data_IF_763392611471
#
_entry.id   IF_763392611471
#
_cell.length_a   1.000
_cell.length_b   1.000
_cell.length_c   1.000
_cell.angle_alpha   90.00
_cell.angle_beta   90.00
_cell.angle_gamma   90.00
#
_symmetry.space_group_name_H-M   'P 1'
#
loop_
_entity.id
_entity.type
_entity.pdbx_description
1 polymer ?
#
# COMPACT_ATOMS: atom_id res chain seq x y z
N UNK A 1 15.90 13.40 -17.20
CA UNK A 1 15.95 12.63 -15.90
C UNK A 1 17.29 12.41 -14.88
N UNK A 2 18.36 12.84 -15.48
CA UNK A 2 19.93 12.72 -15.04
C UNK A 2 20.20 13.47 -14.19
N UNK A 3 19.49 14.63 -14.51
CA UNK A 3 19.40 16.14 -14.01
C UNK A 3 19.00 16.28 -12.12
N UNK A 4 17.94 15.84 -12.14
CA UNK A 4 17.57 15.51 -11.18
C UNK A 4 17.73 14.60 -9.90
N UNK A 5 18.80 13.57 -10.56
CA UNK A 5 19.58 12.52 -9.99
C UNK A 5 20.76 13.25 -9.42
N UNK A 6 21.18 14.11 -10.19
CA UNK A 6 22.39 14.67 -9.96
C UNK A 6 22.32 15.52 -8.37
N UNK A 7 20.98 16.43 -8.15
CA UNK A 7 20.84 16.79 -7.45
C UNK A 7 20.05 16.67 -6.16
N UNK A 8 19.86 15.41 -5.96
CA UNK A 8 19.64 14.94 -4.73
C UNK A 8 20.88 14.02 -3.92
N UNK A 9 21.66 13.87 -5.24
CA UNK A 9 23.14 13.49 -4.82
C UNK A 9 23.76 14.38 -4.04
N UNK A 10 23.82 15.38 -4.38
CA UNK A 10 24.95 16.59 -3.83
C UNK A 10 24.03 17.21 -2.36
N UNK A 11 22.66 17.33 -2.12
CA UNK A 11 21.74 17.58 -1.05
C UNK A 11 22.16 16.68 0.17
N UNK A 12 22.68 15.57 -0.25
CA UNK A 12 22.51 14.75 1.06
C UNK A 12 24.25 14.48 1.54
N UNK A 13 25.12 15.16 0.71
CA UNK A 13 26.48 15.07 1.18
C UNK A 13 26.59 16.65 2.33
N UNK A 14 25.75 17.34 2.86
CA UNK A 14 26.00 18.35 3.88
C UNK A 14 25.50 18.30 5.04
N UNK A 15 25.14 17.58 5.22
CA UNK A 15 24.81 17.02 6.71
C UNK A 15 25.35 16.01 7.64
N UNK A 16 26.66 15.77 8.04
CA UNK A 16 26.80 15.33 9.37
C UNK A 16 28.41 15.37 9.64
N UNK A 17 29.20 15.99 10.29
CA UNK A 17 30.43 16.55 10.90
C UNK A 17 30.14 15.91 12.53
N UNK A 18 30.39 14.96 12.99
CA UNK A 18 31.17 14.26 14.40
C UNK A 18 31.62 13.43 14.42
N UNK A 19 33.05 13.36 14.57
CA UNK A 19 33.71 11.96 15.12
C UNK A 19 33.50 11.47 16.09
N UNK A 20 32.81 10.32 16.16
CA UNK A 20 32.28 9.44 16.70
C UNK A 20 33.95 8.55 17.94
N UNK A 21 34.26 9.32 18.78
CA UNK A 21 35.38 8.80 19.67
C UNK A 21 35.28 7.14 20.10
N UNK A 22 36.23 6.34 19.23
CA UNK A 22 36.30 4.93 19.21
C UNK A 22 36.70 4.46 20.78
N UNK A 23 36.08 4.28 21.81
CA UNK A 23 36.32 3.94 22.88
C UNK A 23 36.77 2.20 22.43
N UNK A 24 38.23 1.66 22.68
CA UNK A 24 38.73 1.13 22.67
C UNK A 24 38.53 -0.18 23.79
N UNK A 25 37.91 -1.01 23.80
CA UNK A 25 37.40 -2.03 24.59
C UNK A 25 38.52 -3.28 24.39
N UNK A 26 39.50 -3.32 25.71
CA UNK A 26 39.79 -4.19 25.75
C UNK A 26 39.29 -5.62 25.85
N UNK A 27 39.96 -6.96 25.01
CA UNK A 27 39.89 -8.15 25.42
C UNK A 27 40.77 -9.30 25.15
N UNK A 28 41.52 -9.23 25.81
CA UNK A 28 42.87 -10.73 26.17
C UNK A 28 43.25 -11.27 25.27
N UNK A 29 44.50 -11.22 25.12
CA UNK A 29 45.73 -12.98 25.07
C UNK A 29 45.43 -13.68 24.48
N UNK A 30 46.59 -13.71 23.41
CA UNK A 30 46.59 -15.35 22.87
C UNK A 30 48.16 -15.79 22.46
N UNK A 31 49.03 -16.40 23.21
CA UNK A 31 50.50 -16.54 23.20
C UNK A 31 51.39 -16.04 22.87
N UNK A 32 52.27 -15.46 23.30
CA UNK A 32 53.64 -15.03 23.41
C UNK A 32 54.92 -15.99 23.83
N UNK A 33 55.52 -17.10 23.32
CA UNK A 33 56.99 -17.44 24.25
C UNK A 33 57.81 -16.30 24.36
N UNK A 34 58.43 -15.89 25.73
CA UNK A 34 59.01 -14.98 25.97
C UNK A 34 60.38 -15.18 25.44
N UNK A 35 61.34 -14.11 24.98
CA UNK A 35 62.89 -13.65 24.64
C UNK A 35 63.05 -12.44 25.12
N UNK A 36 63.87 -11.97 26.21
CA UNK A 36 64.10 -10.61 26.56
C UNK A 36 64.90 -10.06 24.94
N UNK A 37 64.49 -8.50 24.55
CA UNK A 37 65.61 -7.62 24.51
C UNK A 37 64.87 -6.30 24.46
N UNK A 38 65.71 -5.65 25.27
CA UNK A 38 65.06 -3.89 24.86
C UNK A 38 65.82 -3.41 24.25
N UNK A 39 64.44 -2.70 23.37
CA UNK A 39 64.60 -1.41 22.34
C UNK A 39 63.11 -2.17 21.51
N UNK A 40 61.83 -0.71 22.33
CA UNK A 40 60.58 -0.98 21.43
C UNK A 40 60.32 -2.45 20.70
N UNK A 41 59.73 -3.38 21.50
CA UNK A 41 59.29 -4.56 20.27
C UNK A 41 58.42 -4.22 20.04
N UNK A 42 58.01 -4.28 18.74
CA UNK A 42 56.68 -4.17 18.13
C UNK A 42 56.25 -5.60 18.26
N UNK A 43 55.86 -6.77 19.26
CA UNK A 43 55.13 -7.86 19.16
C UNK A 43 55.43 -8.34 18.30
N UNK A 44 54.44 -9.12 17.25
CA UNK A 44 54.84 -9.78 15.76
C UNK A 44 55.40 -9.17 14.78
N UNK A 45 55.75 -7.89 15.20
CA UNK A 45 55.88 -7.17 13.92
C UNK A 45 57.23 -6.74 14.29
N UNK A 46 58.24 -6.68 12.88
CA UNK A 46 60.04 -6.32 13.18
C UNK A 46 59.86 -4.48 13.31
N UNK A 47 59.37 -3.91 12.78
CA UNK A 47 59.42 -2.53 12.92
C UNK A 47 57.74 -1.65 12.86
N UNK A 48 58.39 -0.81 13.51
CA UNK A 48 56.69 0.34 13.43
C UNK A 48 56.03 0.18 12.08
N UNK A 49 57.27 0.30 11.23
CA UNK A 49 55.84 1.12 9.90
C UNK A 49 55.09 -0.22 9.43
N UNK A 50 56.08 -1.61 9.67
CA UNK A 50 55.09 -2.88 9.51
C UNK A 50 54.30 -2.91 10.06
N UNK A 51 53.80 -2.48 11.79
CA UNK A 51 53.01 -2.49 12.51
C UNK A 51 51.39 -1.33 11.71
N UNK A 52 52.05 -0.77 11.82
CA UNK A 52 51.16 0.68 11.18
C UNK A 52 50.60 0.17 9.53
N UNK A 53 51.41 -0.20 8.48
CA UNK A 53 51.00 -0.96 7.50
C UNK A 53 49.89 -2.26 7.47
N UNK A 54 50.26 -2.78 8.59
CA UNK A 54 49.43 -4.06 8.74
C UNK A 54 48.05 -3.48 9.32
N UNK A 55 48.06 -2.52 10.11
CA UNK A 55 47.11 -2.24 10.88
C UNK A 55 45.88 -1.38 9.80
N UNK A 56 46.44 -0.41 8.87
CA UNK A 56 45.96 0.12 7.71
C UNK A 56 45.27 -0.92 6.59
N UNK A 57 46.48 -2.06 6.38
CA UNK A 57 45.76 -3.04 5.50
C UNK A 57 44.48 -3.79 6.06
N UNK A 58 44.40 -3.76 7.00
CA UNK A 58 43.36 -4.46 7.87
C UNK A 58 41.67 -3.59 7.78
N UNK A 59 42.58 -2.49 8.40
CA UNK A 59 41.00 -1.45 8.35
C UNK A 59 40.92 -1.19 6.68
N UNK A 60 41.67 -1.32 6.03
CA UNK A 60 41.29 -1.59 4.67
C UNK A 60 40.06 -2.56 4.28
N UNK A 61 40.57 -3.42 4.42
CA UNK A 61 39.82 -5.08 4.47
C UNK A 61 38.80 -5.00 5.10
N UNK A 62 38.43 -4.44 6.34
CA UNK A 62 37.15 -4.73 7.32
C UNK A 62 36.51 -3.53 6.15
N UNK A 63 37.18 -2.55 6.05
CA UNK A 63 35.68 -0.98 5.25
C UNK A 63 35.96 -2.00 3.76
N UNK A 64 36.47 -2.88 2.96
CA UNK A 64 35.54 -3.39 1.64
C UNK A 64 35.13 -4.53 2.19
N UNK A 65 35.09 -5.17 3.43
CA UNK A 65 33.85 -6.62 3.51
C UNK A 65 32.51 -5.59 3.90
N UNK A 66 32.77 -4.64 4.95
CA UNK A 66 31.73 -4.02 4.84
C UNK A 66 30.60 -3.56 3.93
N UNK A 67 31.65 -2.89 2.63
CA UNK A 67 30.70 -2.46 1.39
C UNK A 67 30.24 -3.64 1.30
N UNK A 68 31.06 -4.87 0.68
CA UNK A 68 30.64 -6.05 0.28
C UNK A 68 29.20 -6.54 0.49
N UNK A 69 29.04 -6.65 2.42
CA UNK A 69 27.98 -6.76 2.85
C UNK A 69 26.88 -6.06 2.42
N UNK A 70 27.02 -4.94 2.64
CA UNK A 70 25.99 -3.80 2.55
C UNK A 70 25.66 -4.18 1.24
N UNK A 71 26.37 -4.20 -0.17
CA UNK A 71 25.55 -4.33 -1.16
C UNK A 71 25.12 -6.13 -1.74
N UNK A 72 25.49 -6.66 -0.52
CA UNK A 72 24.64 -8.20 -0.58
C UNK A 72 23.39 -8.02 -0.22
N UNK A 73 23.41 -7.63 0.73
CA UNK A 73 22.37 -7.11 1.81
C UNK A 73 21.03 -6.37 0.99
N UNK A 74 21.63 -5.17 -0.20
CA UNK A 74 20.62 -4.70 -0.71
C UNK A 74 20.70 -5.06 -1.79
N UNK A 75 21.24 -6.46 -2.40
CA UNK A 75 20.73 -7.42 -3.51
C UNK A 75 19.71 -8.57 -3.15
N UNK A 76 20.28 -9.20 -2.28
CA UNK A 76 19.03 -9.86 -1.47
C UNK A 76 18.02 -9.50 -0.97
N UNK A 77 17.79 -8.16 -0.52
CA UNK A 77 16.34 -7.59 -0.11
C UNK A 77 15.71 -7.11 -1.63
N UNK A 78 16.51 -6.26 -2.35
CA UNK A 78 15.83 -6.49 -3.84
C UNK A 78 15.17 -7.40 -4.33
N UNK A 79 16.16 -8.82 -4.21
CA UNK A 79 15.34 -9.96 -5.22
C UNK A 79 14.25 -10.40 -4.31
N UNK A 80 14.21 -10.40 -2.74
CA UNK A 80 13.22 -10.65 -1.71
C UNK A 80 11.61 -9.71 -2.50
N UNK A 81 12.07 -8.69 -2.60
CA UNK A 81 11.01 -7.64 -3.00
C UNK A 81 10.57 -8.13 -4.76
N UNK A 82 11.03 -8.28 -5.91
CA UNK A 82 10.68 -8.91 -6.83
C UNK A 82 9.95 -10.23 -6.71
N UNK A 83 10.39 -11.23 -5.79
CA UNK A 83 9.91 -12.16 -5.66
C UNK A 83 8.02 -12.42 -5.10
N UNK A 84 8.27 -11.20 -4.10
CA UNK A 84 7.05 -10.75 -3.45
C UNK A 84 6.08 -10.09 -4.71
N UNK A 85 6.98 -9.29 -5.41
CA UNK A 85 5.81 -8.62 -6.22
C UNK A 85 5.49 -9.60 -7.25
N UNK A 86 6.21 -10.19 -8.32
CA UNK A 86 5.66 -11.61 -8.75
C UNK A 86 4.68 -12.49 -8.54
N UNK A 87 4.87 -12.91 -7.24
CA UNK A 87 3.54 -13.79 -6.67
C UNK A 87 2.46 -12.57 -6.87
N UNK A 88 2.40 -11.24 -6.46
CA UNK A 88 1.07 -10.61 -6.03
C UNK A 88 0.33 -10.31 -7.79
N UNK A 89 1.73 -10.06 -8.65
CA UNK A 89 1.08 -10.37 -10.23
C UNK A 89 0.41 -11.76 -11.06
N UNK A 90 0.95 -12.71 -10.26
CA UNK A 90 0.93 -14.18 -10.90
C UNK A 90 -0.77 -14.33 -10.31
N UNK A 91 -0.95 -13.90 -8.62
CA UNK A 91 -2.67 -14.10 -8.37
C UNK A 91 -3.10 -13.44 -8.68
N UNK A 92 -3.27 -11.73 -9.34
CA UNK A 92 -3.56 -11.25 -10.32
C UNK A 92 -4.41 -12.04 -11.05
N UNK A 93 -3.20 -12.22 -11.59
CA UNK A 93 -3.57 -12.50 -13.19
C UNK A 93 -4.32 -14.25 -13.17
N UNK A 94 -4.55 -15.04 -12.34
CA UNK A 94 -4.79 -16.06 -11.97
C UNK A 94 -6.52 -16.14 -11.46
N UNK A 95 -6.16 -14.40 -10.60
CA UNK A 95 -7.66 -14.14 -10.51
C UNK A 95 -8.74 -13.12 -11.37
N UNK A 96 -8.07 -12.33 -12.29
CA UNK A 96 -8.46 -11.77 -13.21
C UNK A 96 -7.74 -11.94 -14.60
N UNK A 97 -8.10 -12.86 -15.16
CA UNK A 97 -7.37 -13.27 -16.59
C UNK A 97 -7.54 -12.39 -17.66
N UNK A 98 -8.17 -11.35 -17.31
CA UNK A 98 -8.93 -9.91 -18.27
C UNK A 98 -7.35 -9.16 -17.76
N UNK A 99 -6.83 -9.11 -17.09
CA UNK A 99 -5.77 -8.17 -16.36
C UNK A 99 -4.86 -8.15 -17.34
N UNK A 100 -4.33 -9.25 -17.90
CA UNK A 100 -3.23 -9.44 -18.79
C UNK A 100 -3.18 -8.48 -20.14
N UNK A 101 -4.55 -8.24 -20.10
CA UNK A 101 -4.51 -7.41 -22.15
C UNK A 101 -4.16 -5.77 -21.21
N UNK A 102 -4.16 -5.61 -20.08
CA UNK A 102 -3.94 -4.27 -19.45
C UNK A 102 -3.00 -3.74 -18.74
N UNK A 103 -2.32 -5.24 -18.38
CA UNK A 103 -1.06 -4.96 -17.79
C UNK A 103 -0.23 -3.71 -18.17
N UNK A 104 -0.03 -2.88 -19.30
CA UNK A 104 0.87 -2.16 -19.54
C UNK A 104 0.26 -0.76 -18.95
N UNK A 105 -1.25 -0.90 -18.64
CA UNK A 105 -1.96 0.25 -18.25
C UNK A 105 -1.98 0.77 -17.06
N UNK A 106 -1.47 -0.54 -16.12
CA UNK A 106 -1.64 -0.86 -14.84
C UNK A 106 -0.88 -0.16 -14.49
N UNK A 107 0.60 -0.66 -15.39
CA UNK A 107 2.05 -0.16 -14.98
C UNK A 107 1.70 1.02 -14.90
N UNK A 108 1.69 2.11 -16.15
CA UNK A 108 1.83 3.01 -16.00
C UNK A 108 0.45 4.23 -14.94
N UNK A 109 -0.60 3.56 -14.75
CA UNK A 109 -1.24 4.24 -13.42
C UNK A 109 -0.83 3.97 -12.56
N UNK A 110 -0.22 3.21 -12.31
CA UNK A 110 0.95 3.01 -10.77
C UNK A 110 2.14 3.49 -10.42
N UNK A 111 3.29 3.90 -11.82
CA UNK A 111 3.67 4.84 -12.56
C UNK A 111 3.62 6.33 -11.89
N UNK A 112 2.16 6.86 -12.29
CA UNK A 112 2.07 8.01 -12.51
C UNK A 112 1.43 8.00 -10.93
N UNK A 113 0.43 7.21 -9.91
CA UNK A 113 0.07 7.48 -8.59
C UNK A 113 1.06 6.62 -7.85
N UNK A 114 2.20 7.62 -7.47
CA UNK A 114 3.28 7.00 -6.52
C UNK A 114 3.11 6.48 -5.20
N UNK A 115 1.86 6.65 -4.77
CA UNK A 115 1.25 6.54 -3.21
C UNK A 115 0.78 5.43 -3.38
N UNK A 116 0.08 4.88 -4.30
CA UNK A 116 -0.17 3.77 -4.03
C UNK A 116 0.44 2.87 -4.49
N UNK A 117 1.76 2.61 -4.74
CA UNK A 117 2.76 1.55 -4.75
C UNK A 117 2.90 1.00 -3.14
N UNK A 118 2.39 1.89 -2.11
CA UNK A 118 2.47 1.27 -0.98
C UNK A 118 1.41 0.68 -0.27
N UNK A 119 0.09 0.84 -1.58
CA UNK A 119 -1.06 -0.10 -0.86
C UNK A 119 -0.55 -1.53 -1.63
N UNK A 120 -1.25 -2.02 0.09
CA UNK A 120 -1.16 -3.60 -0.40
C UNK A 120 -2.25 -4.12 -1.63
N UNK A 121 -3.20 -3.76 -2.16
CA UNK A 121 -4.29 -3.79 -3.26
C UNK A 121 -3.86 -3.04 -4.59
N UNK A 122 -2.95 -2.35 -4.84
CA UNK A 122 -2.28 -1.33 -5.77
C UNK A 122 -2.50 -1.84 -7.11
N UNK A 123 -2.79 -3.17 -7.19
CA UNK A 123 -2.74 -3.61 -8.77
C UNK A 123 -4.30 -3.94 -8.97
N UNK A 124 -5.29 -4.14 -7.86
CA UNK A 124 -6.71 -4.41 -8.04
C UNK A 124 -7.28 -3.20 -8.06
N UNK A 125 -6.84 -2.26 -7.65
CA UNK A 125 -7.06 -0.66 -7.50
C UNK A 125 -6.48 0.04 -8.86
N UNK A 126 -5.49 -0.08 -9.41
CA UNK A 126 -5.51 -0.05 -10.60
C UNK A 126 -6.08 -0.30 -11.59
N UNK A 127 -6.28 -1.84 -12.21
CA UNK A 127 -7.10 -2.47 -12.68
C UNK A 127 -8.81 -2.09 -12.61
N UNK A 128 -8.81 -1.74 -11.87
CA UNK A 128 -9.96 -1.41 -11.42
C UNK A 128 -10.25 0.13 -12.06
N UNK A 129 -9.10 0.78 -11.78
CA UNK A 129 -9.53 2.17 -12.90
C UNK A 129 -9.02 2.03 -13.96
N UNK A 130 -8.55 1.18 -14.35
CA UNK A 130 -8.16 0.97 -16.27
C UNK A 130 -8.89 0.77 -16.71
N UNK A 131 -9.78 -0.21 -16.04
CA UNK A 131 -11.44 -0.74 -16.45
C UNK A 131 -12.17 0.23 -16.41
N UNK A 132 -12.05 1.28 -15.26
CA UNK A 132 -13.10 2.29 -15.86
C UNK A 132 -12.90 3.33 -16.79
N UNK A 133 -11.64 3.76 -16.72
CA UNK A 133 -11.12 4.60 -17.90
C UNK A 133 -11.82 3.86 -19.13
N UNK A 134 -11.30 2.49 -19.32
CA UNK A 134 -11.93 1.75 -20.52
C UNK A 134 -13.25 1.69 -20.91
N UNK A 135 -14.11 0.81 -19.88
CA UNK A 135 -15.68 0.21 -19.47
C UNK A 135 -16.46 2.11 -19.43
N UNK A 136 -15.98 2.46 -19.63
CA UNK A 136 -17.01 3.93 -20.42
C UNK A 136 -17.07 3.81 -21.66
N UNK A 137 -17.06 2.49 -22.21
CA UNK A 137 -17.60 2.08 -23.69
C UNK A 137 -18.14 0.92 -23.65
N UNK A 138 -19.49 1.01 -23.90
CA UNK A 138 -20.59 -0.21 -23.77
C UNK A 138 -21.46 -0.47 -22.15
N UNK A 139 -22.29 0.04 -21.97
CA UNK A 139 -23.50 0.07 -21.84
C UNK A 139 -24.11 -0.61 -22.69
N UNK A 140 -23.73 -1.79 -23.47
CA UNK A 140 -24.31 -3.09 -24.23
C UNK A 140 -25.89 -2.58 -24.11
N UNK A 141 -26.97 -2.08 -24.79
CA UNK A 141 -28.50 -2.30 -24.82
C UNK A 141 -28.85 -3.64 -24.96
N UNK A 142 -29.24 -4.30 -23.78
CA UNK A 142 -29.76 -5.42 -23.43
C UNK A 142 -30.13 -5.88 -25.38
N UNK A 143 -29.22 -7.27 -25.60
CA UNK A 143 -29.86 -8.09 -26.56
C UNK A 143 -31.65 -8.71 -25.68
N UNK A 144 -32.03 -8.11 -25.90
CA UNK A 144 -33.87 -8.91 -25.85
C UNK A 144 -33.29 -10.25 -26.90
N UNK A 145 -33.43 -11.22 -26.32
CA UNK A 145 -34.05 -12.31 -27.46
C UNK A 145 -34.96 -12.52 -27.53
N UNK A 146 -35.44 -12.00 -28.58
CA UNK A 146 -37.00 -12.25 -28.67
C UNK A 146 -37.64 -11.32 -29.89
N UNK A 147 -37.38 -12.04 -30.74
CA UNK A 147 -38.45 -11.84 -32.31
C UNK A 147 -38.30 -10.65 -33.07
N UNK A 148 -38.10 -11.29 -34.18
CA UNK A 148 -38.93 -9.89 -35.29
C UNK A 148 -38.26 -9.06 -36.14
N UNK A 149 -38.22 -9.48 -37.65
CA UNK A 149 -37.67 -8.09 -38.38
C UNK A 149 -38.92 -7.44 -38.46
N UNK A 150 -39.04 -5.52 -39.17
CA UNK A 150 -39.70 -4.74 -38.95
C UNK A 150 -40.08 -3.79 -37.66
N UNK A 151 -38.78 -2.80 -37.76
CA UNK A 151 -39.30 -1.56 -36.99
C UNK A 151 -38.48 -0.82 -37.48
N UNK A 152 -39.49 0.20 -38.75
CA UNK A 152 -39.11 1.32 -39.18
C UNK A 152 -37.97 2.32 -38.21
N UNK A 153 -37.57 2.93 -38.69
CA UNK A 153 -37.22 4.47 -39.03
C UNK A 153 -38.24 5.14 -37.65
N UNK A 154 -38.17 5.59 -36.81
CA UNK A 154 -38.94 6.29 -35.50
C UNK A 154 -38.26 7.32 -35.10
N UNK A 155 -38.80 8.42 -35.02
CA UNK A 155 -37.67 9.81 -34.20
C UNK A 155 -37.04 9.37 -33.28
N UNK A 156 -35.83 9.78 -33.39
CA UNK A 156 -35.03 9.95 -31.65
C UNK A 156 -35.91 10.50 -30.71
N UNK A 157 -36.79 9.79 -30.01
CA UNK A 157 -37.00 10.99 -28.89
C UNK A 157 -35.93 10.87 -27.50
N UNK A 158 -36.19 12.66 -26.94
CA UNK A 158 -35.36 12.81 -25.71
C UNK A 158 -35.57 11.55 -24.59
N UNK A 159 -34.44 11.18 -24.06
CA UNK A 159 -34.33 10.44 -22.96
C UNK A 159 -35.58 10.43 -21.87
N UNK A 160 -35.86 12.15 -21.41
CA UNK A 160 -36.66 12.37 -20.98
C UNK A 160 -38.32 12.71 -21.61
N UNK A 161 -38.33 12.90 -23.04
CA UNK A 161 -39.81 12.59 -23.50
C UNK A 161 -40.15 10.97 -23.36
N UNK A 162 -39.41 9.83 -23.85
CA UNK A 162 -39.34 8.66 -23.60
C UNK A 162 -39.53 7.73 -21.77
N UNK A 163 -38.99 9.11 -21.08
CA UNK A 163 -39.08 8.87 -19.51
C UNK A 163 -40.71 9.04 -19.48
N UNK A 164 -40.96 10.09 -20.00
CA UNK A 164 -42.72 10.75 -19.67
C UNK A 164 -43.62 9.72 -20.44
N UNK A 165 -43.10 9.26 -21.57
CA UNK A 165 -43.92 8.27 -22.83
C UNK A 165 -44.13 6.95 -21.33
N UNK A 166 -43.14 6.33 -20.70
CA UNK A 166 -43.02 5.10 -20.05
C UNK A 166 -44.15 5.12 -18.64
N UNK A 167 -43.83 6.78 -18.33
CA UNK A 167 -44.38 6.78 -17.11
C UNK A 167 -46.25 6.90 -17.36
N UNK A 168 -46.48 7.51 -18.38
CA UNK A 168 -47.84 7.57 -18.88
C UNK A 168 -48.48 6.65 -19.21
N UNK A 169 -47.88 5.47 -19.33
CA UNK A 169 -48.14 4.21 -19.87
C UNK A 169 -48.39 3.52 -18.57
N UNK A 170 -47.16 3.79 -17.34
CA UNK A 170 -47.89 3.38 -16.08
C UNK A 170 -48.78 3.91 -15.73
N UNK A 171 -49.80 3.13 -15.76
CA UNK A 171 -51.14 3.37 -15.27
C UNK A 171 -51.55 2.67 -13.73
N UNK A 172 -50.61 2.03 -13.01
CA UNK A 172 -50.56 1.94 -11.69
C UNK A 172 -50.42 2.95 -10.54
N UNK A 173 -51.15 3.31 -9.74
CA UNK A 173 -50.99 3.95 -8.71
C UNK A 173 -49.72 3.96 -8.14
N UNK A 174 -48.75 4.65 -8.46
CA UNK A 174 -47.71 4.54 -7.55
C UNK A 174 -48.08 4.57 -5.70
N UNK A 175 -47.16 3.60 -5.15
CA UNK A 175 -47.40 3.66 -3.73
C UNK A 175 -47.10 5.20 -3.15
N UNK A 176 -47.92 5.92 -2.60
CA UNK A 176 -47.71 7.12 -1.65
C UNK A 176 -46.37 6.86 -0.72
N UNK A 177 -45.48 7.50 -1.70
CA UNK A 177 -44.10 7.31 -0.79
C UNK A 177 -44.83 8.55 0.78
N UNK A 178 -44.15 7.92 1.99
CA UNK A 178 -44.18 9.01 2.87
C UNK A 178 -43.74 10.46 2.93
N UNK A 179 -44.15 11.21 2.67
CA UNK A 179 -43.54 12.50 2.53
C UNK A 179 -41.86 12.84 3.31
N UNK A 180 -40.91 13.26 2.76
CA UNK A 180 -39.59 13.49 3.45
C UNK A 180 -39.68 14.70 4.21
N UNK A 181 -40.00 13.78 5.51
CA UNK A 181 -40.27 14.46 7.06
C UNK A 181 -40.95 13.37 8.01
N UNK A 182 -40.30 12.09 7.92
CA UNK A 182 -40.64 11.63 9.28
C UNK A 182 -40.14 11.43 10.01
N UNK A 183 -40.73 12.56 11.36
CA UNK A 183 -40.15 12.36 12.61
C UNK A 183 -40.33 10.56 12.83
N UNK A 184 -39.74 9.91 13.18
CA UNK A 184 -39.75 9.10 14.25
C UNK A 184 -40.58 9.08 15.29
N UNK A 185 -41.29 8.62 16.06
CA UNK A 185 -41.40 9.15 17.73
C UNK A 185 -40.70 8.09 18.58
N UNK A 186 -40.03 9.15 18.74
CA UNK A 186 -39.00 8.72 19.52
C UNK A 186 -39.96 8.85 21.08
N UNK A 187 -39.72 7.79 21.37
CA UNK A 187 -40.56 7.90 22.75
C UNK A 187 -39.91 8.15 23.65
N UNK A 188 -40.38 9.36 24.41
CA UNK A 188 -39.55 9.76 25.57
C UNK A 188 -38.70 8.67 26.28
N UNK A 189 -37.34 9.04 26.37
CA UNK A 189 -36.77 7.71 27.57
C UNK A 189 -37.03 8.11 28.92
N UNK A 190 -38.15 7.24 29.38
CA UNK A 190 -38.43 7.03 30.67
C UNK A 190 -37.43 6.09 31.78
N UNK A 191 -36.56 6.90 32.52
CA UNK A 191 -35.36 6.56 33.02
C UNK A 191 -35.47 6.53 34.49
N UNK A 192 -36.02 5.61 35.34
CA UNK A 192 -36.72 6.06 36.89
C UNK A 192 -35.42 6.11 37.34
N UNK A 193 -35.90 7.08 38.20
CA UNK A 193 -34.74 8.05 39.59
C UNK A 193 -34.86 7.01 40.53
N UNK A 194 -35.82 6.22 40.63
CA UNK A 194 -35.90 5.50 42.20
C UNK A 194 -36.03 4.12 42.01
N UNK A 195 -35.74 2.86 42.91
CA UNK A 195 -36.16 1.75 43.20
C UNK A 195 -37.65 1.54 42.95
N UNK A 196 -38.16 2.12 43.96
CA UNK A 196 -39.99 2.19 43.86
C UNK A 196 -40.53 2.59 42.37
N UNK A 197 -40.18 3.51 41.69
CA UNK A 197 -40.60 3.75 40.32
C UNK A 197 -40.44 2.56 39.12
N UNK A 198 -38.99 2.28 39.64
CA UNK A 198 -38.82 1.13 38.26
C UNK A 198 -39.85 -0.22 38.73
N UNK A 199 -40.27 -0.08 39.86
CA UNK A 199 -40.79 -1.62 39.72
C UNK A 199 -42.58 -1.35 39.45
N UNK A 200 -42.94 0.14 39.65
CA UNK A 200 -44.40 0.42 39.04
C UNK A 200 -44.51 -0.02 37.61
N UNK A 201 -43.29 0.23 37.31
CA UNK A 201 -43.34 0.76 35.60
C UNK A 201 -42.82 -0.98 34.87
N UNK A 202 -42.39 -1.78 35.52
CA UNK A 202 -41.82 -2.86 35.40
C UNK A 202 -43.10 -4.07 35.20
N UNK A 203 -44.46 -3.79 36.42
CA UNK A 203 -45.56 -3.72 36.87
C UNK A 203 -46.81 -4.00 36.03
N UNK A 204 -46.24 -2.33 34.96
CA UNK A 204 -47.26 -1.78 33.97
C UNK A 204 -47.02 -2.82 32.78
N UNK A 205 -45.39 -2.86 32.35
CA UNK A 205 -45.01 -3.87 31.23
C UNK A 205 -45.29 -5.24 31.53
N UNK A 206 -45.11 -5.67 32.23
CA UNK A 206 -45.74 -7.14 32.60
C UNK A 206 -47.54 -7.22 32.68
N UNK A 207 -48.62 -6.32 32.66
CA UNK A 207 -49.96 -6.45 32.44
C UNK A 207 -49.86 -6.33 31.00
N UNK A 208 -48.76 -5.57 30.12
CA UNK A 208 -49.32 -5.38 28.94
C UNK A 208 -49.10 -6.40 27.90
N UNK A 209 -48.15 -7.45 28.07
CA UNK A 209 -48.15 -8.55 27.92
C UNK A 209 -49.04 -9.77 27.85
#
# INVERSE_FOLDING_TARGET
MDEVRKLVQTAAEQSQDSPLTAQAEANASGDTPKDKAEGDSFGRFKTKEELIEAYNSLQSEFTKRCQRIKELEAAVNNRELEEKWQKKVDELTEKYPIAANYAKEIGEYIARKKELINDDNCLEKALLAVMAAKGTVESAPLKDAGSGADAKDGPVMSLRDRAEHELSRATEPVPKILPPGGELPVAPRVTPKSIREAGEIAKKLLKTL
#
